data_IF_253887602116
#
_entry.id   IF_253887602116
#
_cell.length_a   1.000
_cell.length_b   1.000
_cell.length_c   1.000
_cell.angle_alpha   90.00
_cell.angle_beta   90.00
_cell.angle_gamma   90.00
#
_symmetry.space_group_name_H-M   'P 1'
#
loop_
_entity.id
_entity.type
_entity.pdbx_description
1 polymer ?
#
# COMPACT_ATOMS: atom_id res chain seq x y z
N UNK A 1 -5.32 -6.13 4.28
CA UNK A 1 -3.94 -6.19 3.49
C UNK A 1 -3.25 -5.00 4.10
N UNK A 2 -3.08 -3.92 3.87
CA UNK A 2 -2.63 -2.94 4.46
C UNK A 2 -2.57 -2.67 6.11
N UNK A 3 -3.57 -3.50 6.62
CA UNK A 3 -3.45 -3.17 7.89
C UNK A 3 -2.46 -3.69 8.83
N UNK A 4 -2.11 -5.21 8.14
CA UNK A 4 -0.63 -5.62 8.27
C UNK A 4 0.45 -5.43 8.10
N UNK A 5 0.46 -5.21 6.39
CA UNK A 5 1.82 -5.40 5.68
C UNK A 5 1.72 -3.77 4.92
N UNK A 6 1.15 -2.94 5.26
CA UNK A 6 1.64 -1.60 4.56
C UNK A 6 1.06 -1.79 3.00
N UNK A 7 1.52 -0.93 2.46
CA UNK A 7 1.19 -0.73 1.26
C UNK A 7 2.42 -1.13 0.44
N UNK A 8 2.13 -1.93 -0.70
CA UNK A 8 2.97 -2.40 -1.95
C UNK A 8 4.12 -1.51 -2.21
N UNK A 9 4.29 0.08 -2.03
CA UNK A 9 5.40 0.91 -2.12
C UNK A 9 6.39 0.24 -1.05
N UNK A 10 6.57 -0.09 -0.46
CA UNK A 10 7.40 -0.63 0.87
C UNK A 10 8.20 -1.47 0.57
N UNK A 11 7.66 -2.31 -0.49
CA UNK A 11 8.19 -3.51 -0.92
C UNK A 11 8.58 -3.06 -2.53
N UNK A 12 8.84 -2.46 -3.32
CA UNK A 12 9.15 -2.01 -4.44
C UNK A 12 10.68 -1.74 -4.25
N UNK A 13 11.67 -2.68 -5.05
CA UNK A 13 13.00 -2.33 -4.93
C UNK A 13 13.35 -1.76 -6.14
N UNK A 14 12.98 -1.84 -7.46
CA UNK A 14 13.43 -1.39 -8.67
C UNK A 14 12.37 -1.58 -9.58
N UNK A 15 12.15 -0.91 -10.45
CA UNK A 15 11.16 -0.50 -11.48
C UNK A 15 12.30 -0.12 -12.73
N UNK A 16 11.50 -0.48 -14.39
CA UNK A 16 11.81 -0.27 -15.12
C UNK A 16 10.54 0.04 -15.86
N UNK A 17 10.38 1.42 -16.73
CA UNK A 17 9.73 2.27 -16.63
C UNK A 17 10.40 2.47 -18.25
N UNK A 18 8.91 1.94 -19.27
CA UNK A 18 8.99 2.74 -20.38
C UNK A 18 8.36 4.06 -20.79
N UNK A 19 9.05 4.70 -21.03
CA UNK A 19 8.61 6.57 -21.49
C UNK A 19 7.62 6.49 -22.43
N UNK A 20 7.47 7.82 -22.92
CA UNK A 20 6.44 7.66 -23.94
C UNK A 20 7.08 8.12 -25.18
N UNK A 21 8.44 8.21 -25.31
CA UNK A 21 9.71 8.39 -26.27
C UNK A 21 9.87 7.36 -26.78
N UNK A 22 9.94 5.76 -25.95
CA UNK A 22 10.26 5.11 -26.07
C UNK A 22 11.28 4.27 -25.31
N UNK A 23 11.78 5.40 -24.86
CA UNK A 23 13.28 5.27 -24.00
C UNK A 23 13.10 4.63 -22.78
N UNK A 24 14.16 3.75 -21.66
CA UNK A 24 13.90 3.09 -20.54
C UNK A 24 14.51 3.75 -19.60
N UNK A 25 13.93 3.78 -18.60
CA UNK A 25 14.35 4.29 -17.24
C UNK A 25 14.32 3.14 -16.66
N UNK A 26 15.64 2.79 -16.05
CA UNK A 26 15.74 1.86 -14.43
C UNK A 26 15.93 2.85 -13.47
N UNK A 27 15.41 2.58 -12.22
CA UNK A 27 15.29 3.20 -11.01
C UNK A 27 15.45 2.09 -10.35
N UNK A 28 15.96 2.25 -9.08
CA UNK A 28 16.45 1.61 -7.73
C UNK A 28 16.08 2.25 -6.16
N UNK A 29 15.45 1.42 -5.58
CA UNK A 29 15.28 2.58 -3.89
C UNK A 29 16.59 2.43 -3.59
N UNK A 30 16.63 3.59 -3.28
CA UNK A 30 17.40 4.40 -2.34
C UNK A 30 18.87 5.16 -3.27
N UNK A 31 18.18 4.56 -4.38
CA UNK A 31 19.84 5.07 -5.04
C UNK A 31 19.46 6.76 -5.82
N UNK A 32 18.23 7.28 -6.10
CA UNK A 32 17.87 8.49 -6.49
C UNK A 32 17.25 9.41 -5.76
N UNK A 33 17.70 10.06 -5.60
CA UNK A 33 16.66 11.35 -3.91
C UNK A 33 16.88 12.66 -4.97
N UNK A 34 15.51 13.20 -5.04
CA UNK A 34 15.22 14.38 -4.59
C UNK A 34 16.57 15.56 -4.01
N UNK A 35 16.99 16.63 -4.44
CA UNK A 35 18.01 17.52 -3.86
C UNK A 35 17.06 18.34 -2.73
N UNK A 36 18.50 19.04 -2.62
CA UNK A 36 17.64 20.28 -1.21
C UNK A 36 16.64 21.43 -2.36
N UNK A 37 16.82 21.38 -3.39
CA UNK A 37 16.21 22.01 -4.50
C UNK A 37 14.50 21.71 -4.68
N UNK A 38 14.72 20.20 -4.12
CA UNK A 38 13.31 19.35 -4.63
C UNK A 38 13.43 18.83 -6.43
N UNK A 39 14.58 19.07 -6.30
CA UNK A 39 14.84 18.17 -7.82
C UNK A 39 15.60 16.91 -7.89
N UNK A 40 14.78 15.79 -9.13
CA UNK A 40 14.81 14.75 -8.99
C UNK A 40 15.89 14.67 -10.46
N UNK A 41 16.95 13.92 -10.40
CA UNK A 41 17.77 14.23 -11.90
C UNK A 41 17.78 12.79 -11.95
N UNK A 42 17.42 11.52 -12.86
CA UNK A 42 17.53 10.89 -13.19
C UNK A 42 18.42 10.26 -14.88
N UNK A 43 18.87 9.08 -14.88
CA UNK A 43 19.73 8.81 -16.14
C UNK A 43 18.62 7.74 -16.83
N UNK A 44 18.10 7.49 -18.19
CA UNK A 44 17.74 6.71 -18.69
C UNK A 44 18.90 5.98 -19.16
N UNK A 45 18.24 4.68 -19.69
CA UNK A 45 19.34 3.61 -20.90
C UNK A 45 19.72 4.36 -21.76
N UNK A 46 19.14 5.16 -22.46
CA UNK A 46 19.90 5.83 -23.24
C UNK A 46 20.83 6.79 -23.16
N UNK A 47 21.01 7.20 -22.10
CA UNK A 47 22.03 8.28 -21.32
C UNK A 47 21.75 9.32 -21.22
N UNK A 48 20.16 9.52 -21.60
CA UNK A 48 19.65 10.96 -21.59
C UNK A 48 19.20 11.49 -20.30
N UNK A 49 19.52 12.36 -19.65
CA UNK A 49 19.36 13.38 -18.16
C UNK A 49 17.69 13.40 -18.70
N UNK A 50 17.29 13.26 -16.84
CA UNK A 50 15.26 13.30 -17.24
C UNK A 50 15.72 14.04 -15.88
N UNK A 51 15.19 15.79 -15.84
CA UNK A 51 15.21 16.23 -14.63
C UNK A 51 13.59 16.78 -14.52
N UNK A 52 13.47 16.42 -13.09
CA UNK A 52 11.51 16.63 -13.04
C UNK A 52 11.61 17.46 -11.30
N UNK A 53 11.01 18.00 -11.30
CA UNK A 53 10.70 18.97 -9.61
C UNK A 53 9.53 17.85 -8.71
N UNK A 54 10.24 17.57 -7.88
CA UNK A 54 9.54 16.80 -6.98
C UNK A 54 8.29 17.13 -6.56
N UNK A 55 7.16 16.69 -6.21
CA UNK A 55 6.01 17.19 -5.52
C UNK A 55 5.95 17.55 -4.28
N UNK A 56 5.02 19.03 -3.87
CA UNK A 56 5.77 19.27 -2.75
C UNK A 56 4.47 19.82 -1.67
N UNK A 57 3.53 18.98 -1.84
CA UNK A 57 1.93 19.13 -1.20
C UNK A 57 2.14 18.33 -0.16
N UNK A 58 1.66 18.92 1.07
CA UNK A 58 1.29 17.96 2.86
C UNK A 58 0.60 16.74 1.88
N UNK A 59 0.94 15.55 2.31
CA UNK A 59 0.01 14.50 2.55
C UNK A 59 -0.69 14.42 3.44
N UNK A 60 -1.76 13.98 3.77
CA UNK A 60 -2.45 13.70 4.66
C UNK A 60 -2.01 12.46 5.42
N UNK A 61 -1.90 13.21 6.83
CA UNK A 61 -1.67 11.92 7.62
C UNK A 61 -2.55 10.88 8.09
N UNK A 62 -2.72 10.65 7.21
CA UNK A 62 -3.38 8.92 6.94
C UNK A 62 -2.55 8.09 6.65
N UNK A 63 -3.51 6.77 7.47
CA UNK A 63 -2.41 5.54 7.67
C UNK A 63 -2.38 5.03 5.93
N UNK A 64 -3.45 5.24 5.21
CA UNK A 64 -3.40 5.01 3.56
C UNK A 64 -3.88 6.34 2.83
N UNK A 65 -3.21 6.63 1.78
CA UNK A 65 -3.11 7.67 0.99
C UNK A 65 -2.38 7.08 -0.53
N UNK A 66 -4.15 7.36 -1.57
CA UNK A 66 -3.16 7.00 -2.88
C UNK A 66 -3.66 8.03 -3.59
N UNK A 67 -3.92 8.86 -3.18
CA UNK A 67 -4.16 10.81 -3.91
C UNK A 67 -3.64 11.34 -4.20
N UNK A 68 -3.05 11.48 -5.92
CA UNK A 68 -1.88 12.21 -6.52
C UNK A 68 -0.46 11.12 -6.74
N UNK A 69 0.54 12.07 -6.98
CA UNK A 69 1.78 11.30 -6.71
C UNK A 69 2.31 11.86 -5.22
N UNK A 70 3.32 10.73 -5.32
CA UNK A 70 3.62 10.88 -3.46
C UNK A 70 4.53 11.73 -3.62
N UNK A 71 4.61 11.97 -2.22
CA UNK A 71 5.26 13.31 -1.92
C UNK A 71 6.15 12.89 -1.18
N UNK A 72 7.43 13.71 -0.71
CA UNK A 72 7.99 13.30 0.67
C UNK A 72 9.32 14.11 0.62
N UNK A 73 10.28 14.47 1.72
CA UNK A 73 11.39 15.13 1.74
C UNK A 73 12.75 14.44 2.46
N UNK A 74 13.51 14.07 1.95
CA UNK A 74 13.51 13.96 0.13
C UNK A 74 12.66 12.90 -0.26
N UNK A 75 12.52 13.12 -1.57
CA UNK A 75 11.56 12.15 -2.63
C UNK A 75 12.93 10.99 -3.34
N UNK A 76 12.37 9.95 -2.98
CA UNK A 76 12.79 8.75 -3.67
C UNK A 76 12.55 8.55 -4.93
N UNK A 77 13.40 8.96 -6.49
CA UNK A 77 12.69 8.66 -7.46
C UNK A 77 11.58 7.42 -7.89
N UNK A 78 11.89 6.04 -7.00
CA UNK A 78 11.06 4.97 -7.47
C UNK A 78 9.52 5.32 -6.75
N UNK A 79 9.43 6.07 -5.69
CA UNK A 79 8.12 5.94 -5.14
C UNK A 79 6.94 7.76 -6.29
N UNK A 80 7.83 8.07 -7.07
CA UNK A 80 7.27 9.28 -8.26
C UNK A 80 6.33 7.98 -8.75
N UNK A 81 7.38 7.02 -9.53
CA UNK A 81 6.21 6.16 -10.34
C UNK A 81 5.38 5.09 -9.58
N UNK A 82 5.41 4.91 -8.75
CA UNK A 82 4.62 3.57 -7.71
C UNK A 82 2.97 5.10 -7.26
N UNK A 83 2.03 4.19 -8.25
CA UNK A 83 0.85 4.96 -7.81
C UNK A 83 0.90 6.26 -9.02
N UNK A 84 1.29 6.19 -9.90
CA UNK A 84 1.67 7.06 -11.18
C UNK A 84 0.17 6.91 -12.46
N UNK A 85 -0.48 5.52 -12.68
CA UNK A 85 -1.32 5.39 -13.10
C UNK A 85 -0.74 5.47 -14.43
N UNK A 86 -0.49 5.08 -14.75
CA UNK A 86 0.53 5.15 -16.51
C UNK A 86 1.21 6.49 -16.95
N UNK A 87 0.49 7.85 -16.03
CA UNK A 87 0.69 9.18 -16.60
C UNK A 87 2.38 9.31 -16.59
N UNK A 88 3.23 8.37 -16.16
CA UNK A 88 4.39 8.91 -16.27
C UNK A 88 5.69 8.07 -17.07
N UNK A 89 4.65 7.17 -17.36
CA UNK A 89 5.15 5.51 -17.79
C UNK A 89 4.51 4.33 -18.01
N UNK A 90 5.12 3.38 -18.57
CA UNK A 90 4.48 2.08 -18.69
C UNK A 90 5.17 1.20 -17.60
N UNK A 91 5.44 0.76 -16.80
CA UNK A 91 5.86 0.15 -15.82
C UNK A 91 6.13 -1.27 -16.66
N UNK A 92 7.20 -1.71 -16.68
CA UNK A 92 7.11 -3.33 -17.44
C UNK A 92 7.77 -4.42 -16.98
N UNK A 93 8.86 -3.76 -15.65
CA UNK A 93 9.53 -4.62 -14.70
C UNK A 93 9.33 -4.29 -13.69
N UNK A 94 9.34 -4.69 -12.61
CA UNK A 94 9.40 -4.60 -11.02
C UNK A 94 9.70 -5.76 -10.13
N UNK A 95 10.95 -5.73 -9.15
CA UNK A 95 11.40 -5.85 -8.29
C UNK A 95 10.82 -5.84 -6.89
N UNK A 96 10.28 -6.87 -6.81
CA UNK A 96 9.64 -6.53 -5.23
C UNK A 96 10.30 -7.84 -4.08
N UNK A 97 10.52 -6.64 -3.00
CA UNK A 97 11.06 -7.68 -1.81
C UNK A 97 9.53 -8.73 -1.02
N UNK A 98 10.04 -9.64 -1.29
CA UNK A 98 8.72 -10.65 -0.73
C UNK A 98 8.41 -10.88 1.08
N UNK A 99 7.80 -11.30 1.47
CA UNK A 99 7.16 -11.75 2.39
C UNK A 99 7.27 -13.18 2.92
N UNK A 100 7.45 -14.21 4.00
CA UNK A 100 7.31 -15.25 4.25
C UNK A 100 6.22 -15.74 4.02
N UNK A 101 5.96 -16.68 3.32
CA UNK A 101 4.55 -17.20 3.48
C UNK A 101 4.25 -17.60 4.90
N UNK A 102 2.82 -17.12 5.14
CA UNK A 102 2.60 -17.45 6.43
C UNK A 102 2.16 -19.02 6.69
N UNK A 103 2.57 -20.10 7.95
CA UNK A 103 2.20 -21.34 7.68
C UNK A 103 0.57 -21.37 7.30
N UNK A 104 -0.27 -20.62 8.39
CA UNK A 104 -1.25 -21.30 8.04
C UNK A 104 -2.16 -19.44 8.30
N UNK A 105 -3.80 -19.17 7.77
CA UNK A 105 -4.98 -18.54 8.11
C UNK A 105 -6.09 -18.70 8.30
N UNK A 106 -6.42 -18.06 9.22
CA UNK A 106 -7.78 -18.23 9.32
C UNK A 106 -8.56 -16.84 8.76
N UNK A 107 -9.43 -17.58 8.02
CA UNK A 107 -10.64 -16.19 7.19
C UNK A 107 -11.93 -16.75 7.74
N UNK A 108 -13.43 -15.62 8.10
CA UNK A 108 -14.51 -16.06 8.46
C UNK A 108 -15.09 -14.79 8.12
N UNK A 109 -16.41 -15.13 8.77
CA UNK A 109 -17.61 -13.44 8.69
C UNK A 109 -17.75 -13.64 10.39
N UNK A 110 -18.11 -12.68 10.95
CA UNK A 110 -18.72 -12.94 12.19
C UNK A 110 -19.53 -11.84 12.13
N UNK A 111 -21.14 -12.26 12.31
CA UNK A 111 -22.23 -11.53 12.40
C UNK A 111 -22.25 -10.96 13.82
N UNK A 112 -22.89 -9.48 14.15
CA UNK A 112 -23.15 -9.01 14.62
C UNK A 112 -24.91 -8.80 14.99
N UNK A 113 -25.33 -9.08 16.29
CA UNK A 113 -27.04 -8.19 16.29
C UNK A 113 -26.84 -6.78 16.58
N UNK A 114 -25.89 -6.05 16.84
CA UNK A 114 -25.43 -4.64 17.11
C UNK A 114 -24.86 -4.29 16.80
N UNK A 115 -24.17 -2.94 16.01
CA UNK A 115 -23.19 -2.59 15.41
C UNK A 115 -22.32 -1.94 17.11
N UNK A 116 -23.02 -1.74 18.06
CA UNK A 116 -21.92 -1.79 19.39
C UNK A 116 -20.95 -2.55 19.08
N UNK A 117 -21.65 -3.81 19.64
CA UNK A 117 -20.56 -5.14 19.67
C UNK A 117 -19.51 -5.47 18.25
N UNK A 118 -20.13 -5.05 17.04
CA UNK A 118 -19.31 -4.74 16.05
C UNK A 118 -18.01 -4.09 16.10
N UNK A 119 -18.27 -2.70 16.88
CA UNK A 119 -17.57 -1.91 17.17
C UNK A 119 -16.25 -2.20 18.33
N UNK A 120 -16.74 -2.85 19.17
CA UNK A 120 -15.91 -3.09 20.45
C UNK A 120 -15.02 -4.65 19.64
N UNK A 121 -15.63 -5.37 19.02
CA UNK A 121 -14.65 -6.36 18.36
C UNK A 121 -13.97 -6.42 17.42
N UNK A 122 -13.92 -5.32 16.30
CA UNK A 122 -13.18 -4.23 15.89
C UNK A 122 -12.12 -3.86 16.72
N UNK A 123 -12.14 -2.71 17.62
CA UNK A 123 -11.17 -2.37 18.04
C UNK A 123 -10.01 -3.50 18.96
N UNK A 124 -10.85 -4.16 19.42
CA UNK A 124 -10.06 -5.11 20.04
C UNK A 124 -9.21 -5.47 19.33
N UNK A 125 -9.79 -6.81 18.26
CA UNK A 125 -9.13 -7.40 17.54
C UNK A 125 -7.77 -6.30 16.71
N UNK A 126 -7.93 -5.25 16.41
CA UNK A 126 -7.08 -4.35 16.04
C UNK A 126 -5.92 -3.99 16.77
N UNK A 127 -6.61 -3.87 18.40
CA UNK A 127 -5.50 -3.08 19.22
C UNK A 127 -4.60 -4.21 19.72
N UNK A 128 -5.28 -5.76 20.22
CA UNK A 128 -4.48 -7.04 19.92
C UNK A 128 -3.14 -7.30 18.96
N UNK A 129 -3.86 -6.81 17.47
CA UNK A 129 -3.24 -7.68 16.73
C UNK A 129 -1.93 -5.73 16.44
N UNK A 130 -2.19 -5.04 17.04
CA UNK A 130 -0.73 -4.10 16.85
C UNK A 130 -0.16 -4.60 18.30
N UNK A 131 -0.65 -4.77 19.65
CA UNK A 131 0.45 -5.04 20.38
C UNK A 131 1.16 -6.69 20.20
N UNK A 132 0.78 -7.54 19.54
CA UNK A 132 0.95 -8.66 19.00
C UNK A 132 2.67 -8.24 18.01
N UNK A 133 1.98 -7.52 17.36
CA UNK A 133 3.18 -7.07 15.86
C UNK A 133 4.26 -6.27 16.88
N UNK A 134 4.21 -5.78 18.28
CA UNK A 134 5.24 -4.49 18.97
C UNK A 134 5.68 -6.00 20.42
N UNK A 135 5.17 -7.06 20.71
CA UNK A 135 5.99 -7.98 21.41
C UNK A 135 6.68 -9.03 21.09
N UNK A 136 6.26 -9.40 19.82
CA UNK A 136 7.06 -10.92 19.43
C UNK A 136 6.35 -11.60 20.75
N UNK A 137 4.72 -11.81 20.88
CA UNK A 137 4.17 -12.45 21.34
C UNK A 137 4.20 -13.74 21.54
N UNK A 138 4.70 -14.64 22.34
CA UNK A 138 4.93 -16.14 22.69
C UNK A 138 3.55 -16.82 22.62
N UNK A 139 2.71 -17.57 22.27
CA UNK A 139 1.39 -17.99 22.88
C UNK A 139 0.11 -17.76 21.72
N UNK A 140 -1.11 -17.78 21.87
CA UNK A 140 -2.54 -17.67 21.04
C UNK A 140 -2.57 -16.00 20.82
N UNK A 141 -2.11 -15.61 19.49
CA UNK A 141 -2.60 -14.37 19.67
C UNK A 141 -3.77 -14.09 18.15
N UNK A 142 -3.83 -12.57 18.35
CA UNK A 142 -4.71 -11.87 17.39
C UNK A 142 -3.68 -11.40 16.41
N UNK A 143 -3.13 -12.01 14.89
CA UNK A 143 -2.82 -10.58 13.80
C UNK A 143 -3.58 -10.40 12.89
N UNK A 144 -4.45 -9.63 13.09
CA UNK A 144 -5.43 -9.24 11.67
C UNK A 144 -4.65 -9.09 10.76
N UNK A 145 -4.83 -9.57 9.22
CA UNK A 145 -4.63 -9.15 8.07
C UNK A 145 -5.22 -7.98 7.23
N UNK A 146 -6.48 -8.66 7.43
CA UNK A 146 -8.02 -7.46 7.04
C UNK A 146 -8.63 -7.81 7.98
N UNK A 147 -9.33 -6.46 8.26
CA UNK A 147 -10.95 -6.66 8.89
C UNK A 147 -11.62 -5.50 7.76
N UNK A 148 -12.94 -6.53 7.38
CA UNK A 148 -13.52 -5.53 6.64
C UNK A 148 -14.68 -5.20 7.34
N UNK A 149 -15.76 -4.31 6.87
CA UNK A 149 -17.13 -4.47 7.96
C UNK A 149 -18.63 -4.17 6.24
N UNK A 150 -19.26 -4.95 6.28
CA UNK A 150 -20.19 -4.81 5.64
C UNK A 150 -21.56 -3.77 6.87
N UNK A 151 -22.28 -2.84 6.58
CA UNK A 151 -23.33 -2.54 7.26
C UNK A 151 -24.59 -3.42 6.85
N UNK A 152 -25.54 -3.38 7.52
CA UNK A 152 -27.15 -3.83 7.09
C UNK A 152 -27.70 -3.62 6.32
N UNK A 153 -27.07 -2.33 4.96
CA UNK A 153 -27.65 -1.86 3.87
C UNK A 153 -26.61 -3.13 2.82
N UNK A 154 -25.76 -2.82 3.17
CA UNK A 154 -24.78 -3.87 1.91
C UNK A 154 -25.17 -5.57 2.09
N UNK A 155 -25.13 -5.80 3.35
CA UNK A 155 -26.05 -7.23 3.60
C UNK A 155 -27.44 -7.44 2.96
N UNK A 156 -28.04 -6.55 2.91
CA UNK A 156 -29.59 -6.51 1.92
C UNK A 156 -29.26 -6.49 0.71
N UNK A 157 -28.18 -5.96 -0.39
CA UNK A 157 -28.36 -5.87 -1.62
C UNK A 157 -27.41 -7.23 -1.36
N UNK A 158 -26.59 -8.27 -0.96
CA UNK A 158 -25.88 -9.26 -1.34
C UNK A 158 -27.23 -10.17 -0.83
N UNK A 159 -28.38 -10.36 0.12
CA UNK A 159 -29.26 -11.22 0.18
C UNK A 159 -30.13 -11.56 -0.71
N UNK A 160 -30.38 -9.92 -1.55
CA UNK A 160 -31.29 -10.01 -2.87
C UNK A 160 -30.44 -10.82 -3.37
N UNK A 161 -29.12 -11.22 -3.81
CA UNK A 161 -28.48 -12.05 -4.86
C UNK A 161 -28.26 -13.51 -4.11
N UNK A 162 -28.31 -13.78 -2.25
CA UNK A 162 -27.73 -14.43 -1.99
C UNK A 162 -28.79 -14.87 -0.73
N UNK A 163 -29.77 -15.72 -1.10
CA UNK A 163 -30.92 -15.09 -0.02
C UNK A 163 -30.81 -16.19 1.16
N UNK A 164 -29.21 -17.13 0.90
CA UNK A 164 -29.12 -17.91 2.38
C UNK A 164 -27.71 -17.33 3.24
N UNK A 165 -27.80 -15.67 2.78
CA UNK A 165 -26.85 -14.90 3.50
C UNK A 165 -27.25 -15.10 4.82
N UNK A 166 -26.13 -15.15 6.29
CA UNK A 166 -27.06 -14.98 7.45
C UNK A 166 -27.67 -13.44 7.58
#
# INVERSE_FOLDING_TARGET
RSFKYGSTRDYVRRLVVLLVDGDRLEIRRGETFADGAGVLSMTSVSGRTITVKAPTYERPATRKNASGYFSATPLDAIDLFIGSEGTLGVIIEIELALLPMPEGFFSGIVFFARQTDLLAFVDEARTTSLETRRQAACGPTVDATLLEYFDANSLGFIRERFPETP
#
